data_IF_763846303681
#
_entry.id   IF_763846303681
#
_cell.length_a   1.000
_cell.length_b   1.000
_cell.length_c   1.000
_cell.angle_alpha   90.00
_cell.angle_beta   90.00
_cell.angle_gamma   90.00
#
_symmetry.space_group_name_H-M   'P 1'
#
loop_
_entity.id
_entity.type
_entity.pdbx_description
1 polymer ?
#
# COMPACT_ATOMS: atom_id res chain seq x y z
N UNK A 1 13.29 -12.43 13.94
CA UNK A 1 11.80 -12.76 13.60
C UNK A 1 11.13 -11.47 12.81
N UNK A 2 11.19 -11.30 11.62
CA UNK A 2 10.73 -10.45 10.65
C UNK A 2 9.09 -10.37 10.96
N UNK A 3 8.88 -9.24 10.70
CA UNK A 3 6.98 -8.94 11.18
C UNK A 3 7.01 -8.36 9.80
N UNK A 4 5.58 -9.29 9.43
CA UNK A 4 4.83 -9.00 7.88
C UNK A 4 3.63 -7.96 8.24
N UNK A 5 3.40 -7.67 7.44
CA UNK A 5 2.04 -6.60 7.71
C UNK A 5 1.73 -6.45 6.11
N UNK A 6 0.08 -7.01 5.47
CA UNK A 6 -0.63 -6.40 5.01
C UNK A 6 -0.50 -5.05 4.58
N UNK A 7 -0.36 -4.49 3.70
CA UNK A 7 -1.10 -3.62 3.18
C UNK A 7 -2.09 -3.38 3.16
N UNK A 8 -3.22 -3.08 3.70
CA UNK A 8 -4.87 -3.66 2.67
C UNK A 8 -5.99 -2.39 2.55
N UNK A 9 -6.67 -2.38 1.64
CA UNK A 9 -7.51 -1.21 1.12
C UNK A 9 -8.26 -1.23 2.50
N UNK A 10 -8.60 -0.04 2.55
CA UNK A 10 -10.33 0.43 3.36
C UNK A 10 -11.69 0.82 2.54
N UNK A 11 -11.60 0.61 1.60
CA UNK A 11 -12.73 0.81 0.84
C UNK A 11 -12.39 0.40 -0.87
N UNK A 12 -13.17 -0.34 -1.38
CA UNK A 12 -13.25 -0.63 -3.11
C UNK A 12 -12.96 0.74 -3.68
N UNK A 13 -11.77 0.57 -5.08
CA UNK A 13 -11.61 1.48 -5.44
C UNK A 13 -10.56 1.24 -6.50
N UNK A 14 -9.64 2.10 -7.38
CA UNK A 14 -9.03 1.67 -8.04
C UNK A 14 -7.45 2.41 -7.81
N UNK A 15 -6.76 1.75 -8.05
CA UNK A 15 -5.10 2.66 -7.67
C UNK A 15 -4.77 3.32 -8.73
N UNK A 16 -4.50 4.61 -8.10
CA UNK A 16 -4.14 5.52 -9.41
C UNK A 16 -2.59 5.45 -9.45
N UNK A 17 -1.90 5.39 -8.45
CA UNK A 17 -0.10 5.74 -8.37
C UNK A 17 0.28 4.57 -7.10
N UNK A 18 1.56 4.07 -7.51
CA UNK A 18 2.48 3.63 -6.45
C UNK A 18 3.54 4.59 -6.34
N UNK A 19 3.75 5.31 -4.69
CA UNK A 19 4.63 6.20 -4.64
C UNK A 19 5.67 5.64 -3.88
N UNK A 20 5.70 4.40 -3.21
CA UNK A 20 6.79 3.84 -2.60
C UNK A 20 7.37 2.61 -3.73
N UNK A 21 8.54 3.10 -3.93
CA UNK A 21 9.42 1.35 -4.98
C UNK A 21 9.48 0.46 -3.98
N UNK A 22 9.50 -1.34 -4.85
CA UNK A 22 9.85 -2.02 -3.98
C UNK A 22 11.54 -2.00 -2.84
N UNK A 23 11.64 -2.78 -1.62
CA UNK A 23 12.45 -2.76 -0.71
C UNK A 23 13.17 -1.75 -0.52
N UNK A 24 12.28 -0.37 -0.55
CA UNK A 24 12.19 1.01 -0.06
C UNK A 24 12.22 0.95 1.21
N UNK A 25 13.18 1.53 2.04
CA UNK A 25 13.24 1.80 3.75
C UNK A 25 12.13 3.37 3.70
N UNK A 26 11.00 2.80 4.11
CA UNK A 26 9.92 4.03 4.39
C UNK A 26 9.51 3.82 6.00
N UNK A 27 8.99 5.03 6.64
CA UNK A 27 8.39 5.32 8.00
C UNK A 27 7.32 5.22 8.10
N UNK A 28 6.62 5.03 9.87
CA UNK A 28 5.73 5.43 9.68
C UNK A 28 5.01 6.51 9.39
N UNK A 29 3.80 6.43 8.66
CA UNK A 29 2.97 7.08 7.72
C UNK A 29 3.55 7.82 6.71
N UNK A 30 4.83 7.09 5.62
CA UNK A 30 5.22 7.34 4.56
C UNK A 30 4.07 7.22 3.41
N UNK A 31 3.70 7.83 2.19
CA UNK A 31 2.59 7.03 1.40
C UNK A 31 3.35 6.52 0.55
N UNK A 32 2.49 5.32 0.54
CA UNK A 32 2.80 3.56 -0.09
C UNK A 32 2.17 3.81 -1.66
N UNK A 33 1.06 4.26 -1.22
CA UNK A 33 0.54 4.17 -2.77
C UNK A 33 -0.50 5.34 -2.98
N UNK A 34 -1.07 5.76 -3.70
CA UNK A 34 -2.53 6.46 -3.91
C UNK A 34 -3.59 5.58 -4.66
N UNK A 35 -4.82 5.61 -3.88
CA UNK A 35 -6.31 4.97 -4.50
C UNK A 35 -7.10 5.83 -4.86
N UNK A 36 -7.51 5.54 -5.51
CA UNK A 36 -9.54 6.45 -6.06
C UNK A 36 -10.29 5.69 -5.42
N UNK A 37 -11.51 6.33 -4.80
CA UNK A 37 -12.69 5.78 -4.43
C UNK A 37 -13.64 6.31 -4.12
N UNK A 38 -14.83 6.26 -5.44
CA UNK A 38 -15.88 7.52 -5.09
C UNK A 38 -15.24 8.90 -5.06
N UNK A 39 -14.55 9.37 -6.07
CA UNK A 39 -13.99 10.41 -6.48
C UNK A 39 -13.12 10.89 -5.39
N UNK A 40 -12.71 10.16 -4.70
CA UNK A 40 -11.97 10.67 -2.94
C UNK A 40 -10.47 9.59 -3.49
N UNK A 41 -9.79 10.56 -3.36
CA UNK A 41 -7.96 9.97 -2.95
C UNK A 41 -7.85 9.29 -2.19
N UNK A 42 -7.56 8.52 -1.64
CA UNK A 42 -7.20 7.92 -0.58
C UNK A 42 -5.72 7.36 -0.65
N UNK A 43 -4.88 7.97 -0.02
CA UNK A 43 -3.24 7.43 0.15
C UNK A 43 -3.43 6.44 1.31
N UNK A 44 -2.83 5.53 0.99
CA UNK A 44 -2.51 4.23 2.00
C UNK A 44 -0.73 4.50 2.50
N UNK A 45 -0.72 4.85 3.34
CA UNK A 45 0.10 5.07 4.64
C UNK A 45 1.33 3.52 4.94
N UNK A 46 2.51 4.10 5.31
CA UNK A 46 3.19 2.51 5.96
C UNK A 46 2.73 2.92 7.32
N UNK A 47 2.28 1.63 8.35
CA UNK A 47 1.85 1.77 9.51
C UNK A 47 3.06 1.94 10.65
N UNK A 48 4.06 1.45 10.24
CA UNK A 48 5.45 1.28 10.87
C UNK A 48 6.90 1.73 9.85
N UNK A 49 7.85 1.59 10.49
CA UNK A 49 8.87 2.05 10.06
C UNK A 49 9.52 0.15 8.81
N UNK A 50 9.64 0.16 8.09
CA UNK A 50 9.93 -0.94 7.23
C UNK A 50 9.91 -0.84 5.66
N UNK A 51 9.51 -1.51 4.73
CA UNK A 51 10.32 -1.46 3.58
C UNK A 51 8.66 -2.93 2.96
N UNK A 52 8.75 -2.20 1.50
CA UNK A 52 7.45 -3.00 1.28
C UNK A 52 8.16 -4.38 0.22
N UNK A 53 7.87 -5.49 0.48
CA UNK A 53 8.42 -6.75 -0.07
C UNK A 53 7.97 -7.24 -1.17
N UNK A 54 6.60 -6.98 -1.42
CA UNK A 54 5.81 -7.11 -2.67
C UNK A 54 4.79 -6.25 -3.06
N UNK A 55 4.55 -5.88 -4.41
CA UNK A 55 2.88 -5.26 -4.70
C UNK A 55 2.54 -6.56 -5.34
N UNK A 56 0.99 -6.72 -4.87
CA UNK A 56 0.34 -7.50 -5.88
C UNK A 56 -0.89 -6.93 -7.16
N UNK A 57 -0.52 -5.75 -6.73
CA UNK A 57 -1.26 -4.92 -8.33
C UNK A 57 -0.06 -3.93 -8.44
N UNK A 58 -0.78 -3.73 -9.80
CA UNK A 58 -0.33 -2.33 -10.36
C UNK A 58 -1.24 -1.32 -10.63
N UNK A 59 -0.41 -0.24 -10.96
CA UNK A 59 -1.02 1.20 -11.27
C UNK A 59 -2.12 0.83 -12.51
N UNK A 60 -3.26 1.41 -12.13
CA UNK A 60 -4.61 1.04 -12.72
C UNK A 60 -5.73 -0.07 -12.56
N UNK A 61 -5.09 -0.57 -11.26
CA UNK A 61 -5.94 -1.94 -11.07
C UNK A 61 -6.71 -1.40 -10.77
N UNK A 62 -7.85 -2.54 -10.11
CA UNK A 62 -8.94 -2.44 -9.38
C UNK A 62 -8.94 -2.99 -8.28
N UNK A 63 -8.88 -2.72 -7.36
CA UNK A 63 -8.98 -3.20 -5.75
C UNK A 63 -10.18 -3.47 -5.14
N UNK A 64 -10.49 -4.38 -4.20
CA UNK A 64 -12.39 -4.49 -3.58
C UNK A 64 -12.09 -3.61 -2.39
N UNK A 65 -12.63 -4.12 -1.37
CA UNK A 65 -12.85 -3.85 0.34
C UNK A 65 -12.01 -4.80 0.71
N UNK A 66 -11.04 -4.57 1.74
CA UNK A 66 -10.13 -5.23 2.54
C UNK A 66 -8.98 -6.29 1.18
N UNK A 67 -9.02 -5.93 0.01
CA UNK A 67 -7.74 -6.53 -0.81
C UNK A 67 -6.62 -5.80 -0.56
N UNK A 68 -5.63 -6.83 -0.58
CA UNK A 68 -4.29 -6.78 -0.11
C UNK A 68 -3.46 -6.44 -1.29
N UNK A 69 -3.28 -4.94 -1.29
CA UNK A 69 -2.48 -4.59 -1.95
C UNK A 69 -0.74 -5.35 -2.22
N UNK A 70 -0.75 -4.81 -1.30
CA UNK A 70 1.19 -5.10 -0.56
C UNK A 70 2.00 -6.04 0.75
N UNK A 71 2.73 -6.34 0.27
CA UNK A 71 3.48 -7.19 1.98
C UNK A 71 4.56 -5.90 2.33
N UNK A 72 4.07 -5.38 3.58
CA UNK A 72 4.97 -4.66 4.40
C UNK A 72 5.92 -5.44 4.89
N UNK A 73 7.26 -4.98 5.24
CA UNK A 73 8.16 -5.75 6.18
C UNK A 73 8.98 -5.06 7.31
N UNK A 74 8.65 -5.07 8.45
CA UNK A 74 9.08 -4.26 9.35
C UNK A 74 10.63 -4.59 9.80
N UNK A 75 11.13 -3.06 9.43
CA UNK A 75 13.09 -3.41 10.12
C UNK A 75 12.94 -3.31 11.24
#
# INVERSE_FOLDING_TARGET
>A
MSQEIEIRTDTAGTLLKIVAAPDALMSAGDDIAIMESMKMEIPLQAPAAGFIAEFFFEEGALLEEDAVLARFVLS
#
